data_IF_451792978683
#
_entry.id   IF_451792978683
#
_cell.length_a   1.000
_cell.length_b   1.000
_cell.length_c   1.000
_cell.angle_alpha   90.00
_cell.angle_beta   90.00
_cell.angle_gamma   90.00
#
_symmetry.space_group_name_H-M   'P 1'
#
loop_
_entity.id
_entity.type
_entity.pdbx_description
1 polymer ?
#
# COMPACT_ATOMS: atom_id res chain seq x y z
N UNK A 1 -3.82 -2.79 0.15
CA UNK A 1 -4.63 -2.05 -0.43
C UNK A 1 -6.27 -2.89 0.13
N UNK A 2 -7.47 -2.16 0.68
CA UNK A 2 -8.47 -3.31 0.51
C UNK A 2 -9.44 -2.81 -0.37
N UNK A 3 -10.28 -3.22 -0.62
CA UNK A 3 -11.46 -3.06 -1.77
C UNK A 3 -13.08 -2.51 -1.01
N UNK A 4 -12.45 -2.94 0.27
CA UNK A 4 -14.26 -2.38 1.01
C UNK A 4 -14.41 -0.82 1.02
N UNK A 5 -15.19 0.03 1.40
CA UNK A 5 -15.55 1.00 2.30
C UNK A 5 -16.94 1.41 2.49
N UNK A 6 -16.51 2.25 3.95
CA UNK A 6 -18.16 2.39 4.70
C UNK A 6 -18.12 3.98 4.50
N UNK A 7 -18.86 4.54 4.74
CA UNK A 7 -19.89 5.87 5.13
C UNK A 7 -20.25 5.92 6.23
N UNK A 8 -20.08 6.95 7.44
CA UNK A 8 -20.25 7.39 8.43
C UNK A 8 -22.60 7.46 8.35
N UNK A 9 -22.71 8.14 7.42
CA UNK A 9 -23.68 7.73 6.83
C UNK A 9 -24.42 7.34 5.28
N UNK A 10 -25.23 7.30 5.08
CA UNK A 10 -25.86 6.76 3.01
C UNK A 10 -24.84 6.34 2.76
N UNK A 11 -24.94 6.21 1.07
CA UNK A 11 -24.04 5.67 0.43
C UNK A 11 -22.61 5.47 0.53
N UNK A 12 -21.76 4.82 0.26
CA UNK A 12 -20.09 4.33 0.73
C UNK A 12 -19.77 4.37 -1.16
N UNK A 13 -19.84 5.34 -1.92
CA UNK A 13 -18.86 5.43 -3.21
C UNK A 13 -17.13 4.88 -2.99
N UNK A 14 -16.56 5.32 -2.41
CA UNK A 14 -15.20 4.70 -1.73
C UNK A 14 -14.59 5.00 -2.84
N UNK A 15 -13.54 6.35 -3.25
CA UNK A 15 -13.43 6.76 -4.77
C UNK A 15 -11.88 6.85 -4.38
N UNK A 16 -11.44 7.47 -3.69
CA UNK A 16 -10.13 7.33 -2.57
C UNK A 16 -10.06 6.42 -1.70
N UNK A 17 -11.11 6.28 -0.20
CA UNK A 17 -11.03 4.96 0.28
C UNK A 17 -11.86 3.96 0.17
N UNK A 18 -11.22 3.12 -0.58
CA UNK A 18 -10.01 2.83 -1.16
C UNK A 18 -10.27 2.54 -2.52
N UNK A 19 -10.85 3.02 -3.38
CA UNK A 19 -11.18 2.97 -4.67
C UNK A 19 -9.57 2.99 -5.02
N UNK A 20 -9.33 3.87 -5.00
CA UNK A 20 -7.89 4.60 -5.65
C UNK A 20 -6.44 3.72 -5.44
N UNK A 21 -6.42 3.15 -4.07
CA UNK A 21 -5.35 2.12 -4.14
C UNK A 21 -5.52 1.07 -4.49
N UNK A 22 -7.22 0.38 -4.74
CA UNK A 22 -7.26 -0.96 -5.40
C UNK A 22 -7.53 -0.74 -6.64
N UNK A 23 -7.31 0.30 -6.94
CA UNK A 23 -7.59 0.53 -8.76
C UNK A 23 -5.86 1.10 -8.93
N UNK A 24 -5.28 1.52 -8.41
CA UNK A 24 -3.67 1.03 -8.50
C UNK A 24 -3.09 -0.29 -8.31
N UNK A 25 -3.55 -0.93 -7.44
CA UNK A 25 -3.14 -2.60 -6.88
C UNK A 25 -2.96 -3.53 -8.70
N UNK A 26 -4.02 -3.33 -8.84
CA UNK A 26 -4.56 -3.92 -10.07
C UNK A 26 -3.55 -3.19 -11.40
N UNK A 27 -3.68 -2.59 -10.98
CA UNK A 27 -2.63 -1.25 -12.32
C UNK A 27 -0.94 -2.01 -12.52
N UNK A 28 -0.48 -2.15 -10.74
CA UNK A 28 0.72 -2.63 -10.51
C UNK A 28 0.55 -4.04 -10.90
N UNK A 29 -0.04 -4.83 -10.98
CA UNK A 29 0.27 -6.20 -11.12
C UNK A 29 -0.58 -6.48 -12.66
N UNK A 30 -0.96 -5.68 -13.08
CA UNK A 30 -1.16 -5.69 -14.33
C UNK A 30 0.36 -5.52 -15.18
N UNK A 31 0.77 -4.49 -14.27
CA UNK A 31 2.15 -3.82 -15.32
C UNK A 31 3.45 -4.70 -15.10
N UNK A 32 3.16 -5.27 -13.63
CA UNK A 32 4.56 -6.31 -13.20
C UNK A 32 4.52 -7.92 -14.14
N UNK A 33 3.25 -8.75 -14.60
CA UNK A 33 3.21 -9.17 -15.35
C UNK A 33 3.38 -9.27 -16.32
N UNK A 34 3.01 -7.81 -17.42
CA UNK A 34 3.28 -7.44 -18.58
C UNK A 34 5.01 -7.12 -19.01
N UNK A 35 5.32 -6.76 -17.97
CA UNK A 35 6.83 -6.67 -18.02
C UNK A 35 8.25 -7.85 -18.22
N UNK A 36 7.12 -9.02 -18.05
CA UNK A 36 8.11 -10.20 -18.42
C UNK A 36 8.95 -10.34 -17.17
N UNK A 37 9.34 -10.09 -16.37
CA UNK A 37 10.74 -10.22 -15.00
C UNK A 37 9.96 -11.43 -14.33
N UNK A 38 11.29 -12.06 -13.88
CA UNK A 38 10.54 -13.11 -13.28
C UNK A 38 11.62 -13.05 -11.82
N UNK A 39 10.60 -13.01 -10.80
CA UNK A 39 11.51 -12.40 -9.40
C UNK A 39 12.14 -13.61 -8.45
N UNK A 40 12.52 -13.57 -8.07
CA UNK A 40 13.60 -14.34 -7.22
C UNK A 40 12.94 -14.80 -5.85
N UNK A 41 11.81 -13.34 -5.50
CA UNK A 41 11.14 -13.98 -4.39
C UNK A 41 9.57 -13.88 -4.63
N UNK A 42 9.06 -14.92 -4.38
CA UNK A 42 7.21 -14.43 -4.15
C UNK A 42 6.41 -12.99 -4.21
N UNK A 43 6.38 -12.80 -5.00
CA UNK A 43 4.89 -11.51 -5.21
C UNK A 43 3.41 -11.83 -4.93
N UNK A 44 3.11 -11.13 -3.68
CA UNK A 44 1.28 -11.18 -3.50
C UNK A 44 0.46 -9.80 -4.29
N UNK A 45 -0.08 -9.70 -5.04
CA UNK A 45 -1.07 -8.53 -4.69
C UNK A 45 -2.41 -9.14 -4.26
N UNK A 46 -2.80 -8.82 -2.82
CA UNK A 46 -3.88 -8.70 -2.52
C UNK A 46 -4.49 -7.28 -1.57
N UNK A 47 -6.31 -7.65 -2.65
CA UNK A 47 -6.94 -7.12 -2.08
C UNK A 47 -7.96 -7.37 -1.00
N UNK A 48 -7.41 -6.39 0.43
CA UNK A 48 -8.27 -6.80 1.92
C UNK A 48 -9.47 -6.56 1.68
N UNK A 49 -10.00 -7.52 2.63
CA UNK A 49 -11.48 -7.20 2.80
C UNK A 49 -11.83 -6.96 4.23
N UNK A 50 -12.45 -5.57 4.55
CA UNK A 50 -13.03 -5.51 6.03
C UNK A 50 -12.02 -5.26 6.34
N UNK A 51 -10.81 -3.91 6.11
CA UNK A 51 -10.26 -2.80 6.39
C UNK A 51 -11.19 -1.93 7.60
N UNK A 52 -12.01 -1.57 7.07
CA UNK A 52 -13.17 -0.67 7.44
C UNK A 52 -13.84 -1.25 8.57
N UNK A 53 -14.01 -2.53 9.46
CA UNK A 53 -14.44 -3.18 10.47
C UNK A 53 -13.27 -3.83 11.13
N UNK A 54 -11.83 -3.16 11.21
CA UNK A 54 -11.06 -3.40 11.96
C UNK A 54 -9.93 -4.28 11.89
N UNK A 55 -9.75 -4.21 10.21
CA UNK A 55 -8.41 -5.04 9.45
C UNK A 55 -8.48 -6.44 9.48
N UNK A 56 -9.96 -6.78 9.16
CA UNK A 56 -10.12 -8.51 9.86
C UNK A 56 -9.70 -8.88 8.13
N UNK A 57 -9.47 -8.81 7.07
CA UNK A 57 -8.71 -9.50 6.16
C UNK A 57 -7.42 -9.51 6.05
N UNK A 58 -6.79 -8.38 6.33
CA UNK A 58 -5.33 -8.25 6.46
C UNK A 58 -4.79 -8.80 7.93
N UNK A 59 -5.66 -9.16 8.88
CA UNK A 59 -5.03 -9.55 10.03
C UNK A 59 -5.08 -11.28 9.94
N UNK A 60 -6.06 -11.80 9.08
CA UNK A 60 -6.62 -13.15 8.90
C UNK A 60 -5.58 -13.79 7.95
N UNK A 61 -4.91 -12.85 6.99
CA UNK A 61 -4.36 -12.85 6.18
C UNK A 61 -2.68 -13.16 6.63
N UNK A 62 -2.22 -12.31 7.96
CA UNK A 62 -1.26 -12.41 8.36
C UNK A 62 -0.93 -13.09 9.39
N UNK A 63 -1.71 -14.07 9.98
CA UNK A 63 -1.87 -15.15 10.85
C UNK A 63 -1.99 -15.87 10.06
N UNK A 64 -2.32 -16.41 8.78
CA UNK A 64 -2.16 -17.12 7.92
C UNK A 64 -0.88 -17.70 7.70
N UNK A 65 0.32 -16.64 7.17
CA UNK A 65 1.11 -16.06 6.88
C UNK A 65 1.65 -17.19 7.56
N UNK A 66 1.89 -17.36 9.29
CA UNK A 66 2.75 -17.64 9.97
C UNK A 66 2.54 -19.06 10.11
N UNK A 67 0.93 -19.57 9.95
CA UNK A 67 0.09 -21.19 9.83
C UNK A 67 0.76 -22.18 9.43
N UNK A 68 1.43 -23.06 10.17
CA UNK A 68 2.88 -24.03 9.23
C UNK A 68 1.48 -25.33 8.95
N UNK A 69 0.16 -25.11 9.20
CA UNK A 69 -0.58 -26.24 8.59
C UNK A 69 -2.03 -25.53 7.92
N UNK A 70 -1.61 -24.35 7.15
CA UNK A 70 -2.45 -23.05 6.46
C UNK A 70 -2.73 -24.00 5.30
N UNK A 71 -3.53 -23.17 4.67
CA UNK A 71 -4.46 -23.13 3.33
C UNK A 71 -2.97 -22.35 2.27
N UNK A 72 -2.37 -21.71 2.70
CA UNK A 72 -1.26 -21.05 1.87
C UNK A 72 -0.29 -22.10 1.75
N UNK A 73 0.05 -21.94 0.27
CA UNK A 73 1.40 -22.78 -0.01
C UNK A 73 2.36 -22.79 0.67
N UNK A 74 3.45 -23.56 0.92
CA UNK A 74 4.48 -23.99 1.83
C UNK A 74 5.39 -23.01 2.03
N UNK A 75 5.97 -22.60 0.23
CA UNK A 75 6.92 -21.88 -0.30
C UNK A 75 5.90 -20.05 0.07
N UNK A 76 5.09 -20.11 0.53
CA UNK A 76 4.04 -18.75 0.75
C UNK A 76 3.91 -18.37 2.20
N UNK A 77 4.38 -19.35 2.86
CA UNK A 77 4.42 -19.12 4.43
C UNK A 77 5.79 -17.91 4.86
N UNK A 78 5.32 -17.87 6.29
CA UNK A 78 6.53 -16.95 7.24
C UNK A 78 7.81 -18.27 7.33
N UNK A 79 8.84 -18.28 7.21
CA UNK A 79 10.35 -19.23 7.94
C UNK A 79 9.82 -18.11 9.27
N UNK A 80 9.59 -18.85 10.44
CA UNK A 80 9.38 -18.24 12.05
C UNK A 80 10.97 -18.25 12.41
N UNK A 81 12.33 -18.45 11.61
CA UNK A 81 13.27 -18.45 11.82
C UNK A 81 13.88 -17.14 11.62
N UNK A 82 13.48 -16.08 10.54
CA UNK A 82 13.61 -15.12 9.13
C UNK A 82 12.30 -14.25 9.60
N UNK A 83 12.10 -13.63 10.23
CA UNK A 83 11.00 -12.75 10.35
C UNK A 83 11.00 -11.53 9.85
N UNK A 84 12.05 -11.49 8.84
CA UNK A 84 12.27 -10.55 7.32
C UNK A 84 11.69 -11.18 6.39
N UNK A 85 11.41 -12.36 6.00
CA UNK A 85 10.86 -12.91 5.40
C UNK A 85 9.77 -12.54 4.18
N UNK A 86 8.60 -11.73 4.66
CA UNK A 86 7.35 -10.67 4.49
C UNK A 86 7.24 -9.37 4.88
N UNK A 87 7.58 -8.96 3.56
CA UNK A 87 7.45 -7.67 3.89
C UNK A 87 5.96 -7.08 2.80
N UNK A 88 5.64 -6.14 3.27
CA UNK A 88 4.53 -5.35 3.01
C UNK A 88 4.58 -4.21 2.60
N UNK A 89 3.81 -4.09 1.42
CA UNK A 89 3.89 -2.50 0.65
C UNK A 89 2.29 -2.32 0.57
N UNK A 90 1.18 -1.25 1.14
CA UNK A 90 0.26 -1.73 1.39
C UNK A 90 -0.13 0.12 0.43
N UNK A 91 -0.77 0.30 -0.23
CA UNK A 91 -1.40 1.85 -0.77
C UNK A 91 -3.45 1.91 0.31
N UNK A 92 -3.40 3.19 0.73
CA UNK A 92 -4.77 3.97 0.94
C UNK A 92 -5.13 5.07 0.88
N UNK A 93 -5.64 5.31 0.43
CA UNK A 93 -6.16 6.61 0.15
C UNK A 93 -5.43 7.82 -0.89
N UNK A 94 -4.93 6.94 -1.77
CA UNK A 94 -3.50 7.51 -2.24
C UNK A 94 -3.63 8.19 -3.86
N UNK A 95 -5.39 8.92 -3.51
CA UNK A 95 -5.67 9.73 -4.72
C UNK A 95 -6.01 11.44 -4.39
N UNK A 96 -6.18 11.64 -3.61
CA UNK A 96 -6.77 13.27 -3.13
C UNK A 96 -5.06 14.03 -2.85
N UNK A 97 -5.26 15.17 -4.09
CA UNK A 97 -4.26 16.22 -3.67
C UNK A 97 -4.71 17.05 -2.68
N UNK A 98 -3.99 17.51 -1.57
CA UNK A 98 -4.63 18.40 -0.53
C UNK A 98 -3.92 20.00 -1.32
N UNK A 99 -5.14 20.71 -0.91
CA UNK A 99 -4.76 21.95 -1.63
C UNK A 99 -3.48 23.05 -0.89
N UNK A 100 -3.48 22.96 1.06
CA UNK A 100 -2.48 23.44 1.69
C UNK A 100 -0.69 22.68 1.64
N UNK A 101 -0.70 21.96 -0.15
CA UNK A 101 0.74 21.45 -0.51
C UNK A 101 0.89 22.18 -1.72
N UNK A 102 2.07 22.91 -1.93
CA UNK A 102 2.84 23.12 -3.48
C UNK A 102 2.68 22.07 -4.54
N UNK A 103 3.37 20.35 -3.70
CA UNK A 103 3.87 19.74 -4.49
C UNK A 103 3.08 18.55 -4.41
N UNK A 104 2.46 17.56 -5.02
CA UNK A 104 1.84 16.33 -4.76
C UNK A 104 2.68 15.59 -4.10
N UNK A 105 2.05 14.80 -3.02
CA UNK A 105 2.93 14.68 -1.54
C UNK A 105 2.89 13.13 -1.18
N UNK A 106 3.12 12.47 -1.13
CA UNK A 106 3.07 10.79 -0.41
C UNK A 106 3.64 11.31 1.14
N UNK A 107 3.05 10.52 1.91
CA UNK A 107 3.04 10.11 3.33
C UNK A 107 3.90 8.79 3.12
N UNK A 108 4.82 8.12 3.57
CA UNK A 108 4.96 7.07 3.94
C UNK A 108 4.74 6.68 5.44
N UNK A 109 3.84 5.34 6.00
CA UNK A 109 3.76 5.46 7.49
C UNK A 109 4.13 4.18 7.90
N UNK A 110 4.96 4.38 8.94
CA UNK A 110 5.55 2.70 8.89
C UNK A 110 6.65 3.01 10.05
N UNK A 111 7.04 2.00 11.08
CA UNK A 111 8.05 1.92 11.94
C UNK A 111 9.75 2.58 11.56
N UNK A 112 10.25 3.25 12.41
CA UNK A 112 11.54 3.17 11.46
C UNK A 112 12.37 2.03 11.06
N UNK A 113 11.88 0.76 12.04
CA UNK A 113 12.81 -0.66 11.53
C UNK A 113 11.98 -0.56 9.60
N UNK A 114 11.21 -0.05 8.91
CA UNK A 114 10.95 -0.73 7.89
C UNK A 114 11.65 0.53 6.74
N UNK A 115 13.15 0.67 7.40
CA UNK A 115 14.20 2.17 6.31
C UNK A 115 14.09 0.97 4.94
N UNK A 116 14.18 -0.54 5.09
CA UNK A 116 14.66 -0.80 3.64
C UNK A 116 13.57 -0.86 2.88
N UNK A 117 12.50 -1.17 3.25
CA UNK A 117 11.19 -1.05 2.14
C UNK A 117 11.26 0.91 1.90
N UNK A 118 11.43 1.75 3.22
CA UNK A 118 11.17 3.49 2.49
C UNK A 118 12.29 3.54 1.54
N UNK A 119 13.86 2.68 1.35
CA UNK A 119 15.02 2.88 0.76
C UNK A 119 14.31 2.85 -0.76
N UNK A 120 13.84 1.38 -1.21
CA UNK A 120 13.40 0.94 -2.41
C UNK A 120 12.44 1.99 -2.77
N UNK A 121 11.32 2.99 -2.24
CA UNK A 121 10.56 3.51 -2.35
C UNK A 121 11.53 4.85 -2.56
N UNK A 122 11.93 5.35 -2.11
CA UNK A 122 13.10 6.68 -2.31
C UNK A 122 13.35 6.20 -3.65
N UNK A 123 14.38 5.11 -4.14
CA UNK A 123 15.14 5.11 -5.08
C UNK A 123 14.37 4.91 -6.19
N UNK A 124 13.17 4.37 -5.86
CA UNK A 124 12.23 4.01 -7.26
C UNK A 124 11.89 5.49 -7.40
N UNK A 125 11.15 6.54 -6.39
CA UNK A 125 10.72 7.70 -7.21
C UNK A 125 11.68 9.00 -7.48
N UNK A 126 12.92 8.50 -7.07
CA UNK A 126 14.31 9.17 -8.22
C UNK A 126 14.75 8.62 -9.10
N UNK A 127 14.70 7.48 -9.94
CA UNK A 127 14.55 6.80 -10.82
C UNK A 127 13.58 7.24 -11.90
N UNK A 128 11.97 8.32 -11.49
CA UNK A 128 11.60 7.91 -12.23
C UNK A 128 11.31 8.97 -13.45
N UNK A 129 11.32 8.83 -14.03
CA UNK A 129 11.41 9.93 -15.87
C UNK A 129 10.18 10.71 -15.91
N UNK A 130 9.00 10.95 -15.03
CA UNK A 130 8.54 11.23 -14.70
C UNK A 130 8.21 11.98 -13.67
N UNK A 131 7.59 13.12 -13.00
CA UNK A 131 7.43 14.35 -12.07
C UNK A 131 7.58 13.07 -11.12
N UNK A 132 8.61 13.76 -10.01
CA UNK A 132 8.48 13.03 -8.83
C UNK A 132 7.61 13.46 -7.56
N UNK A 133 7.66 12.43 -7.06
CA UNK A 133 6.80 13.11 -5.77
C UNK A 133 7.48 13.71 -4.39
N UNK A 134 6.60 15.05 -3.93
CA UNK A 134 7.72 14.68 -2.29
C UNK A 134 7.11 13.65 -1.97
N UNK A 135 7.89 13.42 -0.98
CA UNK A 135 7.46 12.25 0.21
C UNK A 135 8.07 12.82 1.38
N UNK A 136 6.80 12.60 2.81
CA UNK A 136 7.30 12.64 3.51
C UNK A 136 6.98 11.23 4.42
N UNK A 137 7.75 11.24 5.63
CA UNK A 137 7.49 10.22 6.29
C UNK A 137 6.81 9.99 7.64
N UNK A 138 6.05 9.56 7.98
CA UNK A 138 5.31 9.17 9.63
C UNK A 138 5.88 7.77 10.63
N UNK A 139 6.55 8.50 11.53
CA UNK A 139 6.81 6.88 12.35
C UNK A 139 5.76 6.68 13.21
N UNK A 140 4.78 7.05 13.12
CA UNK A 140 3.56 7.04 14.28
C UNK A 140 2.20 6.26 12.97
N UNK A 141 2.45 5.29 12.64
CA UNK A 141 1.89 4.53 11.90
C UNK A 141 0.11 4.04 12.19
N UNK A 142 -0.63 3.84 11.98
CA UNK A 142 -2.17 3.73 12.43
C UNK A 142 -2.93 3.68 10.96
N UNK A 143 -4.17 2.94 11.73
CA UNK A 143 -5.56 3.00 10.78
C UNK A 143 -5.48 2.42 9.62
N UNK A 144 -4.78 1.83 9.10
CA UNK A 144 -4.68 0.72 7.78
C UNK A 144 -4.18 -0.34 7.95
N UNK A 145 -4.13 -1.42 7.04
CA UNK A 145 -3.84 -2.75 6.66
C UNK A 145 -2.11 -3.10 7.19
N UNK A 146 -1.48 -2.12 6.66
CA UNK A 146 -0.13 -2.30 6.78
C UNK A 146 0.07 -2.70 8.56
N UNK A 147 -0.61 -1.62 9.65
CA UNK A 147 -1.06 -2.49 11.11
C UNK A 147 -0.63 -3.72 11.11
N UNK A 148 -1.13 -4.49 10.63
CA UNK A 148 -1.10 -6.02 10.20
C UNK A 148 -0.10 -7.08 10.65
N UNK A 149 0.82 -5.75 9.77
CA UNK A 149 2.05 -6.55 10.03
C UNK A 149 3.18 -5.66 11.29
N UNK A 150 3.22 -4.70 11.07
CA UNK A 150 3.52 -3.54 12.00
C UNK A 150 3.69 -3.90 13.29
N UNK A 151 2.48 -4.48 13.47
CA UNK A 151 2.08 -4.66 15.52
C UNK A 151 2.32 -6.27 15.44
N UNK A 152 2.80 -7.39 14.69
CA UNK A 152 3.79 -8.30 15.05
C UNK A 152 5.36 -8.40 14.71
N UNK A 153 5.67 -6.89 14.71
CA UNK A 153 7.19 -6.85 14.63
C UNK A 153 7.80 -7.40 12.96
N UNK A 154 6.49 -7.43 12.08
CA UNK A 154 7.68 -6.98 10.54
C UNK A 154 7.42 -5.91 10.22
N UNK A 155 8.32 -5.53 8.49
CA UNK A 155 8.35 -4.86 7.77
C UNK A 155 6.92 -4.26 6.84
N UNK A 156 6.43 -2.78 7.02
CA UNK A 156 5.71 -2.98 6.11
C UNK A 156 5.93 -1.07 6.13
N UNK A 157 5.22 -0.58 4.84
CA UNK A 157 4.81 0.85 4.91
C UNK A 157 3.36 0.73 4.05
N UNK A 158 3.07 1.73 4.42
CA UNK A 158 1.91 1.94 3.96
C UNK A 158 2.57 3.80 3.41
N UNK A 159 2.22 3.38 1.70
CA UNK A 159 2.23 4.87 0.88
C UNK A 159 0.39 5.48 0.90
N UNK A 160 0.47 6.50 1.40
CA UNK A 160 -0.89 7.40 1.42
C UNK A 160 -0.62 8.68 0.72
N UNK A 161 -1.86 9.69 0.65
CA UNK A 161 -1.58 11.19 0.07
C UNK A 161 -1.18 11.58 1.24
N UNK A 162 -0.40 12.83 0.76
CA UNK A 162 0.55 13.52 2.13
C UNK A 162 -0.44 14.28 3.08
N UNK A 163 -1.69 14.24 3.50
CA UNK A 163 -2.16 14.84 4.42
C UNK A 163 -3.65 14.23 4.70
N UNK A 164 -3.17 12.69 4.87
CA UNK A 164 -4.91 12.03 4.94
C UNK A 164 -5.83 12.29 5.65
N UNK A 165 -5.34 12.56 7.18
CA UNK A 165 -6.25 13.07 8.18
C UNK A 165 -6.82 14.68 7.53
N UNK A 166 -6.34 15.07 6.39
CA UNK A 166 -7.55 16.18 6.67
C UNK A 166 -8.34 16.20 4.65
N UNK A 167 -8.46 14.84 4.43
CA UNK A 167 -9.45 14.57 3.16
C UNK A 167 -10.98 15.18 3.82
N UNK A 168 -11.65 15.52 3.38
CA UNK A 168 -12.74 16.50 3.71
C UNK A 168 -13.93 15.65 3.50
N UNK A 169 -13.79 14.33 2.16
CA UNK A 169 -14.91 12.91 2.05
C UNK A 169 -14.84 12.07 2.74
N UNK A 170 -13.58 11.91 3.89
CA UNK A 170 -13.12 10.51 4.43
C UNK A 170 -14.66 9.98 5.13
N UNK A 171 -14.72 8.73 4.53
CA UNK A 171 -16.54 8.32 4.76
C UNK A 171 -17.64 8.73 4.64
N UNK A 172 -17.52 9.60 4.08
CA UNK A 172 -18.79 9.73 3.21
C UNK A 172 -19.26 9.60 2.24
N UNK A 173 -20.74 9.92 1.59
CA UNK A 173 -21.14 9.44 0.38
C UNK A 173 -20.57 11.15 -0.40
N UNK A 174 -19.54 11.52 -0.29
CA UNK A 174 -19.08 12.68 -1.38
C UNK A 174 -17.78 11.99 -1.51
N UNK A 175 -17.15 10.92 -1.10
CA UNK A 175 -15.84 9.94 -1.37
C UNK A 175 -16.15 9.35 -3.00
N UNK A 176 -16.27 10.23 -3.95
CA UNK A 176 -16.62 10.21 -5.29
C UNK A 176 -15.54 10.60 -6.25
N UNK A 177 -15.20 9.76 -7.77
CA UNK A 177 -14.33 10.12 -8.55
C UNK A 177 -13.51 11.06 -9.12
N UNK A 178 -14.39 12.42 -8.67
CA UNK A 178 -14.24 13.72 -9.05
C UNK A 178 -13.08 14.18 -8.30
N UNK A 179 -13.47 13.57 -6.81
CA UNK A 179 -12.04 14.30 -5.85
C UNK A 179 -10.88 13.64 -6.05
N UNK A 180 -10.66 12.57 -6.85
CA UNK A 180 -9.50 11.61 -7.03
C UNK A 180 -8.74 12.23 -8.29
N UNK A 181 -7.59 12.82 -7.66
CA UNK A 181 -6.28 13.08 -8.38
C UNK A 181 -5.75 11.84 -9.09
N UNK A 182 -5.71 11.72 -10.08
CA UNK A 182 -5.12 10.57 -11.16
C UNK A 182 -3.76 10.79 -11.37
N UNK A 183 -3.24 11.78 -11.29
CA UNK A 183 -1.73 12.19 -11.34
C UNK A 183 -0.68 11.83 -9.95
N UNK A 184 -1.74 12.13 -8.29
CA UNK A 184 -0.98 11.69 -7.71
C UNK A 184 -1.46 10.15 -7.35
N UNK A 185 -2.26 9.32 -7.81
CA UNK A 185 -2.35 8.15 -7.25
C UNK A 185 -1.21 7.31 -8.70
N UNK A 186 -1.29 7.75 -9.87
CA UNK A 186 -1.00 7.37 -10.88
C UNK A 186 0.75 7.21 -10.27
N UNK A 187 1.21 8.66 -9.52
CA UNK A 187 2.56 9.18 -9.13
C UNK A 187 2.58 7.63 -7.87
N UNK A 188 1.55 7.58 -6.93
CA UNK A 188 1.99 6.50 -5.82
C UNK A 188 2.05 5.15 -6.28
N UNK A 189 1.81 4.91 -7.03
CA UNK A 189 1.40 3.35 -7.83
C UNK A 189 2.73 2.95 -8.81
N UNK A 190 3.50 3.68 -9.64
CA UNK A 190 4.46 4.10 -10.11
C UNK A 190 5.74 3.64 -8.67
N UNK A 191 5.74 4.25 -8.29
CA UNK A 191 6.78 4.37 -7.03
C UNK A 191 6.64 3.09 -6.69
N UNK A 192 5.49 2.75 -6.07
CA UNK A 192 5.44 1.46 -5.35
C UNK A 192 5.88 0.08 -6.41
N UNK A 193 5.39 0.31 -8.03
CA UNK A 193 5.79 -0.84 -8.90
C UNK A 193 7.55 -0.83 -8.72
N UNK A 194 8.04 0.50 -8.77
CA UNK A 194 9.36 0.36 -8.46
C UNK A 194 10.09 -0.17 -8.12
N UNK A 195 9.50 -0.10 -6.58
CA UNK A 195 9.88 -0.05 -5.26
C UNK A 195 9.74 -2.01 -5.11
N UNK A 196 8.58 -2.56 -5.61
CA UNK A 196 8.33 -4.02 -5.63
C UNK A 196 9.40 -4.62 -6.35
N UNK A 197 9.94 -4.08 -7.35
CA UNK A 197 10.27 -4.51 -8.79
C UNK A 197 12.28 -4.88 -7.90
N UNK A 198 12.85 -3.74 -6.88
CA UNK A 198 13.95 -3.25 -5.90
C UNK A 198 14.01 -5.18 -4.83
N UNK A 199 12.57 -4.95 -4.18
CA UNK A 199 12.14 -5.82 -3.17
C UNK A 199 12.08 -7.18 -3.48
N UNK A 200 11.82 -7.41 -4.77
CA UNK A 200 11.54 -8.79 -5.62
C UNK A 200 13.21 -9.59 -5.78
N UNK A 201 13.69 -8.39 -6.15
CA UNK A 201 14.80 -8.90 -6.86
C UNK A 201 15.09 -9.58 -8.04
N UNK A 202 14.93 -8.74 -8.93
CA UNK A 202 14.71 -9.29 -10.01
C UNK A 202 16.08 -9.53 -10.84
N UNK A 203 16.04 -10.60 -11.32
CA UNK A 203 17.12 -10.99 -12.27
C UNK A 203 17.26 -10.15 -13.75
N UNK A 204 18.15 -9.69 -14.16
CA UNK A 204 18.81 -8.89 -15.30
C UNK A 204 18.76 -9.71 -16.38
#
# INVERSE_FOLDING_TARGET
>A
AHYDSRPYSGPAPGADDNGSGAAALLSIAKAYAESGVVPVKSVYFVAFAGEEQGLLGSEAFAKELQNPTGELPEECRLDLNDQNTHQALIMDEIGWASPKKTELTANLEAYDSSDEIMEHLAQANMRRRDSKLAVVHSSNPFGSDHMSWLTRGWHAVLTINGDDEEYPAYHTANDVVANVNGTLAAGIAKMNLGALFRMARVQT
#
